data_IF_424766394662
#
_entry.id   IF_424766394662
#
_cell.length_a   1.000
_cell.length_b   1.000
_cell.length_c   1.000
_cell.angle_alpha   90.00
_cell.angle_beta   90.00
_cell.angle_gamma   90.00
#
_symmetry.space_group_name_H-M   'P 1'
#
loop_
_entity.id
_entity.type
_entity.pdbx_description
1 polymer ?
#
# COMPACT_ATOMS: atom_id res chain seq x y z
N UNK A 1 -31.19 16.20 10.48
CA UNK A 1 -30.10 15.89 9.98
C UNK A 1 -29.55 14.77 10.50
N UNK A 2 -29.39 13.84 9.25
CA UNK A 2 -28.67 12.54 9.07
C UNK A 2 -27.70 12.18 8.24
N UNK A 3 -26.13 12.57 8.96
CA UNK A 3 -25.20 12.35 8.07
C UNK A 3 -24.77 11.27 7.47
N UNK A 4 -25.58 11.21 6.09
CA UNK A 4 -24.71 9.82 5.45
C UNK A 4 -23.31 10.07 5.13
N UNK A 5 -22.83 8.94 6.19
CA UNK A 5 -21.64 8.42 5.78
C UNK A 5 -21.08 8.09 4.65
N UNK A 6 -20.10 8.37 3.68
CA UNK A 6 -20.08 7.39 2.38
C UNK A 6 -19.75 6.21 3.14
N UNK A 7 -19.78 4.89 2.47
CA UNK A 7 -19.23 3.69 2.97
C UNK A 7 -18.00 4.01 2.73
N UNK A 8 -17.10 3.87 3.47
CA UNK A 8 -15.45 3.96 3.39
C UNK A 8 -14.96 2.45 3.25
N UNK A 9 -15.81 1.69 3.07
CA UNK A 9 -15.85 0.39 2.51
C UNK A 9 -15.41 0.68 0.67
N UNK A 10 -14.03 0.82 0.64
CA UNK A 10 -13.50 0.36 -1.10
C UNK A 10 -14.41 -0.86 -1.50
N UNK A 11 -15.81 -0.74 -1.74
CA UNK A 11 -15.95 -1.92 -2.50
C UNK A 11 -14.73 -2.49 -3.55
N UNK A 12 -14.39 -3.97 -2.65
CA UNK A 12 -13.84 -4.42 -3.38
C UNK A 12 -14.70 -5.20 -4.52
N UNK A 13 -14.77 -4.74 -5.93
CA UNK A 13 -15.00 -4.80 -7.20
C UNK A 13 -14.42 -4.53 -8.08
N UNK A 14 -13.35 -5.21 -7.99
CA UNK A 14 -12.32 -5.33 -9.08
C UNK A 14 -11.22 -5.58 -8.59
N UNK A 15 -10.86 -6.91 -8.32
CA UNK A 15 -9.47 -7.47 -7.31
C UNK A 15 -8.73 -8.08 -9.19
N UNK A 16 -8.91 -7.79 -10.37
CA UNK A 16 -8.93 -7.78 -11.06
C UNK A 16 -7.67 -7.22 -12.04
N UNK A 17 -7.47 -5.65 -11.09
CA UNK A 17 -6.41 -4.98 -11.90
C UNK A 17 -4.90 -4.91 -11.61
N UNK A 18 -4.67 -5.40 -10.21
CA UNK A 18 -3.24 -5.58 -9.51
C UNK A 18 -3.11 -6.78 -10.14
N UNK A 19 -3.41 -7.74 -10.67
CA UNK A 19 -3.01 -9.07 -11.56
C UNK A 19 -2.55 -8.47 -12.88
N UNK A 20 -3.27 -7.67 -13.47
CA UNK A 20 -2.38 -7.25 -14.78
C UNK A 20 -1.19 -6.86 -15.05
N UNK A 21 -0.22 -6.54 -13.85
CA UNK A 21 0.93 -5.99 -13.65
C UNK A 21 1.72 -6.86 -12.68
N UNK A 22 1.64 -8.58 -12.94
CA UNK A 22 2.66 -9.43 -13.24
C UNK A 22 2.80 -10.05 -14.20
N UNK A 23 4.49 -9.81 -15.07
CA UNK A 23 4.54 -9.72 -16.26
C UNK A 23 4.65 -11.39 -15.66
N UNK A 24 4.09 -12.14 -16.49
CA UNK A 24 3.78 -13.79 -16.57
C UNK A 24 5.27 -14.55 -16.76
N UNK A 25 5.74 -15.28 -15.56
CA UNK A 25 7.24 -15.69 -14.85
C UNK A 25 7.56 -16.92 -16.36
N UNK A 26 9.04 -16.24 -16.95
CA UNK A 26 9.57 -16.94 -17.82
C UNK A 26 9.69 -18.63 -17.28
N UNK A 27 8.87 -19.65 -17.46
CA UNK A 27 9.77 -20.96 -17.17
C UNK A 27 10.53 -21.24 -17.64
N UNK A 28 12.19 -21.26 -16.54
CA UNK A 28 13.05 -21.83 -17.61
C UNK A 28 13.74 -22.34 -19.02
N UNK A 29 13.86 -21.05 -19.26
CA UNK A 29 15.03 -21.51 -20.33
C UNK A 29 15.58 -20.12 -21.06
N UNK A 30 16.72 -20.25 -20.61
CA UNK A 30 17.57 -19.82 -21.07
C UNK A 30 17.65 -18.03 -22.04
N UNK A 31 17.48 -16.79 -21.90
CA UNK A 31 17.49 -15.62 -22.45
C UNK A 31 17.58 -14.28 -21.78
N UNK A 32 18.90 -14.20 -21.80
CA UNK A 32 19.23 -13.06 -21.18
C UNK A 32 18.59 -11.73 -21.36
N UNK A 33 17.49 -11.67 -20.40
CA UNK A 33 16.38 -10.44 -20.43
C UNK A 33 16.77 -8.98 -19.84
N UNK A 34 16.55 -7.92 -19.79
CA UNK A 34 16.96 -6.76 -19.11
C UNK A 34 15.83 -6.46 -18.42
N UNK A 35 16.71 -5.29 -17.21
CA UNK A 35 15.73 -5.13 -16.14
C UNK A 35 14.42 -6.05 -15.75
N UNK A 36 14.26 -6.42 -14.61
CA UNK A 36 12.62 -6.80 -13.82
C UNK A 36 12.75 -5.55 -13.38
N UNK A 37 12.32 -4.45 -13.43
CA UNK A 37 12.00 -3.43 -13.29
C UNK A 37 10.95 -3.18 -12.14
N UNK A 38 9.68 -3.65 -12.39
CA UNK A 38 8.69 -3.99 -11.83
C UNK A 38 8.31 -5.31 -10.76
N UNK A 39 9.37 -6.49 -10.66
CA UNK A 39 9.11 -7.19 -9.94
C UNK A 39 9.15 -6.63 -8.60
N UNK A 40 10.59 -5.70 -7.99
CA UNK A 40 11.40 -5.45 -7.46
C UNK A 40 10.46 -4.38 -6.66
N UNK A 41 9.42 -3.18 -7.10
CA UNK A 41 8.75 -2.45 -6.84
C UNK A 41 8.15 -2.52 -5.62
N UNK A 42 7.50 -2.27 -4.26
CA UNK A 42 6.44 -2.15 -3.56
C UNK A 42 5.84 -0.80 -3.40
N UNK A 43 4.54 -0.88 -3.51
CA UNK A 43 3.05 0.33 -2.93
C UNK A 43 2.87 0.11 -1.57
N UNK A 44 2.92 0.72 -1.01
CA UNK A 44 2.99 0.91 0.59
C UNK A 44 1.86 2.02 0.84
N UNK A 45 1.30 2.11 1.46
CA UNK A 45 0.14 2.89 2.18
C UNK A 45 0.55 3.51 3.69
N UNK A 46 1.11 4.56 3.95
CA UNK A 46 1.90 5.14 5.28
C UNK A 46 1.16 6.20 5.87
N UNK A 47 0.35 5.81 7.26
CA UNK A 47 -0.32 6.43 7.85
C UNK A 47 0.18 6.95 9.15
N UNK A 48 0.01 8.47 9.82
CA UNK A 48 0.83 8.68 10.19
C UNK A 48 -0.32 10.08 11.11
N UNK A 49 0.34 10.35 12.81
CA UNK A 49 -0.21 11.72 13.79
C UNK A 49 -1.71 11.06 13.88
N UNK A 50 -2.45 10.10 13.44
CA UNK A 50 -3.76 9.69 13.81
C UNK A 50 -3.67 8.89 14.90
N UNK A 51 -4.73 7.90 15.37
CA UNK A 51 -5.17 7.53 16.34
C UNK A 51 -5.82 5.85 16.21
N UNK A 52 -5.58 4.54 16.66
CA UNK A 52 -5.90 3.20 16.74
C UNK A 52 -6.69 3.45 17.57
N UNK A 53 -8.57 3.87 17.43
CA UNK A 53 -9.86 3.80 18.31
C UNK A 53 -10.75 2.14 17.90
N UNK A 54 -11.09 1.94 18.53
CA UNK A 54 -12.44 0.14 18.63
C UNK A 54 -13.28 1.11 17.60
N UNK A 55 -13.51 0.33 16.34
CA UNK A 55 -14.55 0.56 15.47
C UNK A 55 -16.21 0.45 16.17
N UNK A 56 -16.81 1.32 15.79
CA UNK A 56 -18.34 1.77 16.51
C UNK A 56 -19.08 0.86 16.05
N UNK A 57 -19.13 0.20 14.92
CA UNK A 57 -20.22 -1.10 14.18
C UNK A 57 -19.28 -2.65 14.56
N UNK A 58 -18.10 -2.61 14.02
CA UNK A 58 -16.89 -3.88 13.87
C UNK A 58 -16.57 -4.45 15.47
N UNK A 59 -16.28 -5.43 15.97
CA UNK A 59 -15.21 -5.90 16.89
C UNK A 59 -13.56 -5.50 16.30
N UNK A 60 -13.43 -4.46 15.62
CA UNK A 60 -11.97 -3.88 14.82
C UNK A 60 -11.79 -2.94 15.32
N UNK A 61 -10.07 -2.35 14.88
CA UNK A 61 -9.76 -1.46 15.36
C UNK A 61 -9.60 -0.19 13.89
N UNK A 62 -9.96 1.05 14.28
CA UNK A 62 -10.14 1.82 13.02
C UNK A 62 -8.73 2.89 12.98
N UNK A 63 -8.20 3.10 11.77
CA UNK A 63 -7.23 4.66 11.78
C UNK A 63 -8.15 5.85 11.89
N UNK A 64 -8.10 6.73 12.76
CA UNK A 64 -9.01 8.02 12.77
C UNK A 64 -8.06 9.25 12.64
N UNK A 65 -7.84 10.17 12.45
CA UNK A 65 -7.43 11.16 11.54
C UNK A 65 -6.01 10.81 11.05
N UNK A 66 -5.61 11.95 10.78
CA UNK A 66 -3.73 11.47 10.75
C UNK A 66 -3.35 11.92 9.31
N UNK A 67 -2.17 11.95 8.80
CA UNK A 67 -2.06 11.97 7.04
C UNK A 67 -1.77 10.53 6.46
N UNK A 68 -2.16 10.51 5.21
CA UNK A 68 -2.31 9.26 4.68
C UNK A 68 -1.18 9.81 3.47
N UNK A 69 0.05 8.61 3.53
CA UNK A 69 0.38 8.84 1.59
C UNK A 69 0.67 7.34 1.48
N UNK A 70 0.46 7.32 -0.21
CA UNK A 70 1.21 6.40 -0.83
C UNK A 70 2.53 6.60 -0.91
N UNK A 71 3.36 5.33 -0.94
CA UNK A 71 4.80 5.94 -1.49
C UNK A 71 5.12 4.23 -2.32
N UNK A 72 6.14 4.75 -3.18
CA UNK A 72 6.66 3.76 -3.81
C UNK A 72 8.29 3.65 -3.37
N UNK A 73 8.19 1.77 -2.79
CA UNK A 73 9.78 1.90 -2.35
C UNK A 73 10.28 0.04 -3.36
N UNK A 74 11.80 -0.47 -3.19
CA UNK A 74 11.87 -1.09 -3.81
C UNK A 74 11.76 -2.40 -2.68
N UNK A 75 11.97 -3.39 -3.11
CA UNK A 75 11.10 -4.63 -2.22
C UNK A 75 13.34 -4.76 -1.47
N UNK A 76 14.22 -4.83 -2.04
CA UNK A 76 15.00 -4.36 -1.21
C UNK A 76 15.82 -3.45 -0.36
N UNK A 77 14.67 -2.01 -0.37
CA UNK A 77 15.21 -1.35 0.81
C UNK A 77 14.76 -1.67 2.10
N UNK A 78 16.00 -1.37 2.82
CA UNK A 78 16.13 -1.13 4.57
C UNK A 78 14.99 -0.59 5.24
N UNK A 79 14.63 -1.52 6.56
CA UNK A 79 13.94 -0.66 7.55
C UNK A 79 14.72 0.80 7.78
N UNK A 80 15.83 0.68 7.99
CA UNK A 80 16.58 2.13 7.94
C UNK A 80 16.31 3.42 7.07
N UNK A 81 16.36 2.80 5.66
CA UNK A 81 16.60 3.31 4.53
C UNK A 81 14.80 3.89 4.42
N UNK A 82 13.71 3.20 4.35
CA UNK A 82 12.47 2.98 4.41
C UNK A 82 12.30 4.42 5.29
N UNK A 83 12.51 3.96 7.00
CA UNK A 83 12.17 5.07 8.05
C UNK A 83 12.63 6.56 8.14
N UNK A 84 14.28 6.74 7.50
CA UNK A 84 14.77 7.51 7.23
C UNK A 84 14.11 8.79 5.62
N UNK A 85 13.33 7.94 4.79
CA UNK A 85 12.30 7.90 3.90
C UNK A 85 11.10 8.86 4.35
N UNK A 86 10.31 8.07 5.09
CA UNK A 86 9.10 8.49 5.93
C UNK A 86 9.30 9.46 6.80
N UNK A 87 10.26 9.62 7.59
CA UNK A 87 10.30 11.22 8.55
C UNK A 87 10.39 12.06 7.45
N UNK A 88 11.03 12.13 6.38
CA UNK A 88 11.25 13.18 5.32
C UNK A 88 9.88 13.92 4.31
N UNK A 89 8.99 12.75 5.04
CA UNK A 89 7.65 12.64 3.80
C UNK A 89 6.35 13.12 5.17
N UNK A 90 6.57 12.96 6.46
CA UNK A 90 5.68 12.89 7.36
C UNK A 90 5.94 13.72 8.41
N UNK A 91 7.51 14.09 8.51
CA UNK A 91 7.59 15.59 9.28
C UNK A 91 8.42 16.75 8.41
#
# INVERSE_FOLDING_TARGET
>A
MSATYPDSSPRSGNTDSWEKIIPLYPSNGTTTAPAQDGLTKLRLMCRYGGRIVPCPHNKSLCYDGGDTRIMVVDRHTTILDLTHRLSKILL
#
